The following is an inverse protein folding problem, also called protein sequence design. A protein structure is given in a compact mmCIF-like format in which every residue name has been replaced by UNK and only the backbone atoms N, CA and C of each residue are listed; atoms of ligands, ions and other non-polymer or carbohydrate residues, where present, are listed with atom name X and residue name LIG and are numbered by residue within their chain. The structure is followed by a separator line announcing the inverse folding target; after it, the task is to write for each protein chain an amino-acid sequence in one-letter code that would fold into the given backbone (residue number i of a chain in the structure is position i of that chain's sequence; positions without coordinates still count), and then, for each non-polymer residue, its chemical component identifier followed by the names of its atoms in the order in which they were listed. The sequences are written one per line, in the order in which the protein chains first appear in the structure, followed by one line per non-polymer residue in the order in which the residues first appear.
data_IF_836480775545
#
_entry.id   IF_836480775545
#
_cell.length_a   1.000
_cell.length_b   1.000
_cell.length_c   1.000
_cell.angle_alpha   90.00
_cell.angle_beta   90.00
_cell.angle_gamma   90.00
#
_symmetry.space_group_name_H-M   'P 1'
#
loop_
_entity.id
_entity.type
_entity.pdbx_description
1 polymer ?
#
# COMPACT_ATOMS: atom_id res chain seq x y z
N UNK A 1 -18.84 6.75 -15.46
CA UNK A 1 -19.46 7.37 -14.18
C UNK A 1 -18.41 6.71 -12.91
N UNK A 2 -17.97 7.35 -12.01
CA UNK A 2 -17.11 7.33 -11.11
C UNK A 2 -17.59 6.31 -10.14
N UNK A 3 -17.02 4.90 -10.67
CA UNK A 3 -17.44 3.60 -9.55
C UNK A 3 -16.67 3.70 -7.93
N UNK A 4 -16.24 4.86 -7.64
CA UNK A 4 -15.26 4.85 -6.15
C UNK A 4 -16.07 4.84 -5.69
N UNK A 5 -15.70 4.10 -3.90
CA UNK A 5 -16.55 4.04 -3.37
C UNK A 5 -18.17 2.87 -3.97
N UNK A 6 -18.23 2.14 -4.92
CA UNK A 6 -19.53 1.15 -4.81
C UNK A 6 -19.25 0.33 -4.91
N UNK A 7 -20.59 -0.22 -3.82
CA UNK A 7 -19.92 -1.46 -2.96
C UNK A 7 -21.13 -2.33 -3.87
N UNK A 8 -20.48 -3.63 -3.97
CA UNK A 8 -21.34 -4.73 -4.86
C UNK A 8 -20.84 -5.89 -5.36
N UNK A 9 -21.74 -6.91 -5.94
CA UNK A 9 -21.30 -7.73 -6.35
C UNK A 9 -20.76 -7.61 -7.97
N UNK A 10 -19.96 -8.00 -8.19
CA UNK A 10 -18.74 -8.05 -9.26
C UNK A 10 -19.48 -8.80 -10.01
N UNK A 11 -19.20 -8.16 -11.81
CA UNK A 11 -20.02 -9.05 -12.73
C UNK A 11 -19.12 -10.68 -12.67
N UNK A 12 -20.00 -12.07 -12.45
CA UNK A 12 -19.35 -13.21 -12.56
C UNK A 12 -17.89 -13.19 -13.62
N UNK A 13 -18.54 -12.71 -14.86
CA UNK A 13 -17.06 -13.23 -15.80
C UNK A 13 -16.04 -12.54 -15.78
N UNK A 14 -15.74 -11.23 -15.04
CA UNK A 14 -14.91 -10.12 -14.58
C UNK A 14 -14.26 -11.25 -13.41
N UNK A 15 -15.17 -11.56 -12.25
CA UNK A 15 -14.37 -12.16 -11.68
C UNK A 15 -13.71 -13.86 -11.77
N UNK A 16 -14.27 -14.87 -12.83
CA UNK A 16 -13.93 -15.55 -13.34
C UNK A 16 -12.78 -15.22 -13.91
N UNK A 17 -12.34 -14.42 -14.80
CA UNK A 17 -11.30 -13.73 -15.66
C UNK A 17 -10.28 -13.91 -14.50
N UNK A 18 -10.65 -12.90 -13.66
CA UNK A 18 -9.72 -12.29 -12.77
C UNK A 18 -9.08 -13.94 -11.77
N UNK A 19 -9.87 -14.65 -11.39
CA UNK A 19 -9.24 -16.01 -10.91
C UNK A 19 -8.57 -16.64 -11.86
N UNK A 20 -9.20 -16.79 -13.22
CA UNK A 20 -7.92 -17.34 -14.55
C UNK A 20 -6.36 -16.79 -14.37
N UNK A 21 -6.90 -15.06 -14.26
CA UNK A 21 -5.43 -14.50 -14.43
C UNK A 21 -4.20 -14.69 -12.97
N UNK A 22 -4.97 -15.16 -11.87
CA UNK A 22 -4.06 -15.16 -10.70
C UNK A 22 -3.98 -16.57 -10.71
N UNK A 23 -4.63 -18.00 -10.99
CA UNK A 23 -4.16 -19.13 -10.75
C UNK A 23 -3.40 -19.04 -11.87
N UNK A 24 -2.79 -18.62 -13.10
CA UNK A 24 -1.77 -18.54 -14.42
C UNK A 24 -0.60 -17.93 -13.53
N UNK A 25 -0.93 -16.91 -12.70
CA UNK A 25 0.12 -16.17 -11.73
C UNK A 25 0.85 -17.45 -11.25
N UNK A 26 0.20 -17.85 -10.32
CA UNK A 26 0.19 -18.67 -9.13
C UNK A 26 1.18 -20.34 -9.44
N UNK A 27 0.71 -20.54 -10.99
CA UNK A 27 1.21 -21.92 -11.68
C UNK A 27 2.83 -20.91 -11.80
N UNK A 28 2.54 -19.56 -12.47
CA UNK A 28 4.32 -19.87 -12.97
C UNK A 28 5.18 -19.64 -11.89
N UNK A 29 4.68 -18.92 -10.40
CA UNK A 29 5.18 -18.71 -9.40
C UNK A 29 5.93 -20.42 -9.31
N UNK A 30 4.99 -21.43 -9.03
CA UNK A 30 5.16 -22.53 -8.42
C UNK A 30 6.42 -22.92 -9.65
N UNK A 31 6.14 -23.48 -11.07
CA UNK A 31 7.11 -24.16 -12.10
C UNK A 31 8.25 -22.99 -11.71
N UNK A 32 8.68 -21.77 -10.86
CA UNK A 32 10.09 -21.42 -10.56
C UNK A 32 10.16 -21.88 -9.25
N UNK A 33 9.79 -22.76 -8.37
CA UNK A 33 10.02 -23.27 -7.01
C UNK A 33 9.57 -22.33 -6.12
N UNK A 34 8.82 -21.32 -6.40
CA UNK A 34 8.49 -20.12 -5.15
C UNK A 34 7.01 -21.04 -4.48
N UNK A 35 6.93 -21.22 -3.66
CA UNK A 35 5.73 -21.28 -2.90
C UNK A 35 4.82 -20.60 -2.39
N UNK A 36 3.60 -20.53 -2.72
CA UNK A 36 2.61 -19.51 -2.98
C UNK A 36 1.20 -20.10 -2.17
N UNK A 37 1.43 -19.33 -1.13
CA UNK A 37 0.53 -19.50 -0.36
C UNK A 37 -1.28 -18.69 -0.09
N UNK A 38 -1.92 -18.82 0.31
CA UNK A 38 -3.07 -17.97 -0.25
C UNK A 38 -3.65 -17.72 1.35
N UNK A 39 -4.61 -16.14 1.22
CA UNK A 39 -5.30 -15.78 2.72
C UNK A 39 -6.11 -16.77 3.23
N UNK A 40 -6.64 -17.20 4.35
CA UNK A 40 -8.49 -17.57 4.42
C UNK A 40 -9.38 -16.58 4.10
N UNK A 41 -10.43 -17.47 3.03
CA UNK A 41 -11.39 -16.45 2.49
C UNK A 41 -12.39 -16.30 3.96
N UNK A 42 -12.79 -15.04 3.83
CA UNK A 42 -13.86 -14.35 4.45
C UNK A 42 -14.89 -13.47 4.48
N UNK A 43 -15.99 -13.37 4.35
CA UNK A 43 -16.85 -12.51 3.57
C UNK A 43 -16.60 -11.61 4.03
N UNK A 44 -16.36 -10.76 3.24
CA UNK A 44 -15.68 -8.87 3.34
C UNK A 44 -17.48 -8.09 2.84
N UNK A 45 -18.41 -8.74 1.98
CA UNK A 45 -19.43 -8.23 2.01
C UNK A 45 -20.47 -8.21 2.92
N UNK A 46 -19.97 -8.05 3.87
CA UNK A 46 -21.20 -7.68 5.56
C UNK A 46 -20.56 -6.65 5.89
N UNK A 47 -21.63 -5.67 6.59
CA UNK A 47 -21.16 -4.78 7.71
C UNK A 47 -20.65 -5.00 8.65
N UNK A 48 -19.66 -4.10 8.96
CA UNK A 48 -18.65 -4.19 10.18
C UNK A 48 -19.02 -2.75 10.89
N UNK A 49 -18.19 -3.20 11.78
CA UNK A 49 -18.35 -1.89 13.28
C UNK A 49 -17.19 -1.92 14.38
N UNK A 50 -16.70 -0.90 14.75
CA UNK A 50 -16.30 -0.67 15.69
C UNK A 50 -17.18 -0.12 16.76
N UNK A 51 -16.55 0.35 17.85
CA UNK A 51 -17.30 1.38 18.97
C UNK A 51 -17.28 2.86 18.44
N UNK A 52 -16.27 3.32 17.20
CA UNK A 52 -16.24 4.43 17.06
C UNK A 52 -16.69 5.17 15.48
N UNK A 53 -17.01 3.39 14.41
CA UNK A 53 -17.47 3.78 13.45
C UNK A 53 -18.19 2.53 12.90
N UNK A 54 -19.00 2.69 11.73
CA UNK A 54 -19.38 1.78 11.02
C UNK A 54 -19.47 1.75 9.49
N UNK A 55 -19.24 0.29 9.06
CA UNK A 55 -19.06 0.46 7.65
C UNK A 55 -20.46 -0.54 6.82
N UNK A 56 -20.73 -0.12 5.57
CA UNK A 56 -21.36 -1.58 4.96
C UNK A 56 -20.74 -2.76 4.48
N UNK A 57 -19.55 -2.21 4.32
CA UNK A 57 -18.86 -3.98 4.06
C UNK A 57 -17.35 -3.39 4.30
N UNK A 58 -16.57 -4.43 4.20
CA UNK A 58 -15.20 -4.42 4.38
C UNK A 58 -14.54 -4.39 2.33
N UNK A 59 -13.32 -4.07 2.34
CA UNK A 59 -12.65 -3.76 1.02
C UNK A 59 -12.46 -4.91 0.32
N UNK A 60 -11.44 -5.87 1.14
CA UNK A 60 -11.36 -7.26 0.30
C UNK A 60 -9.54 -7.60 0.89
N UNK A 61 -8.73 -8.61 0.42
CA UNK A 61 -7.77 -9.06 0.71
C UNK A 61 -6.73 -9.46 -0.21
N UNK A 62 -7.00 -9.05 -1.90
CA UNK A 62 -6.08 -9.60 -3.28
C UNK A 62 -4.78 -8.77 -2.65
N UNK A 63 -4.68 -7.48 -2.18
CA UNK A 63 -3.25 -7.29 -1.94
C UNK A 63 -2.72 -7.07 -0.80
N UNK A 64 -1.96 -7.96 -0.34
CA UNK A 64 -1.53 -8.53 0.84
C UNK A 64 -0.51 -7.91 1.64
N UNK A 65 0.61 -7.37 0.34
CA UNK A 65 1.48 -6.27 0.52
C UNK A 65 0.60 -4.78 1.21
N UNK A 66 -0.53 -4.45 1.15
CA UNK A 66 -1.05 -3.02 1.47
C UNK A 66 -1.18 -3.45 3.21
N UNK A 67 -0.93 -4.97 3.72
CA UNK A 67 -2.02 -4.83 5.09
C UNK A 67 -0.07 -5.24 5.59
N UNK A 68 0.60 -6.01 5.26
CA UNK A 68 1.61 -6.81 5.77
C UNK A 68 2.77 -5.96 5.46
N UNK A 69 4.12 -5.94 6.65
CA UNK A 69 5.44 -4.99 6.07
C UNK A 69 5.90 -6.18 6.15
N UNK A 70 6.50 -6.57 5.27
CA UNK A 70 8.26 -7.64 5.67
C UNK A 70 9.18 -6.83 5.94
N UNK A 71 10.46 -6.88 6.90
CA UNK A 71 11.44 -6.10 7.22
C UNK A 71 12.10 -7.17 7.96
N UNK A 72 13.54 -7.71 6.81
CA UNK A 72 14.03 -8.67 7.75
C UNK A 72 13.54 -10.01 8.05
N UNK A 73 13.40 -10.30 9.38
CA UNK A 73 12.70 -11.65 9.46
C UNK A 73 11.29 -11.03 10.20
N UNK A 74 11.24 -10.15 10.02
CA UNK A 74 9.65 -9.29 10.96
C UNK A 74 8.58 -9.14 10.04
N UNK A 75 7.36 -9.81 10.35
CA UNK A 75 5.87 -9.39 9.26
C UNK A 75 5.15 -8.66 10.32
N UNK A 76 5.13 -7.10 9.68
CA UNK A 76 3.84 -6.41 10.61
C UNK A 76 2.85 -6.10 10.14
N UNK A 77 1.71 -6.49 10.73
CA UNK A 77 0.34 -5.71 10.50
C UNK A 77 0.43 -4.15 10.36
N UNK A 78 0.41 -3.60 9.39
CA UNK A 78 -0.23 -1.95 9.50
C UNK A 78 -1.17 -1.73 9.65
N UNK A 79 -1.08 -0.56 10.05
CA UNK A 79 -2.21 0.04 11.15
C UNK A 79 -3.27 0.09 10.06
N UNK A 80 -3.48 0.11 8.85
CA UNK A 80 -4.11 0.91 7.91
C UNK A 80 -5.21 2.10 8.47
N UNK A 81 -5.77 2.65 6.94
CA UNK A 81 -6.00 4.30 6.81
C UNK A 81 -7.57 4.13 6.99
N UNK A 82 -7.67 3.23 5.78
CA UNK A 82 -8.92 3.13 5.88
C UNK A 82 -9.91 2.35 6.22
N UNK A 83 -11.50 2.72 6.93
CA UNK A 83 -12.36 1.99 8.03
C UNK A 83 -12.48 0.51 7.45
N UNK A 84 -12.73 0.89 5.77
CA UNK A 84 -13.16 -0.86 5.40
C UNK A 84 -12.07 -1.69 4.93
N UNK A 85 -10.95 -1.30 5.55
CA UNK A 85 -9.92 -2.21 5.34
C UNK A 85 -9.21 -2.82 6.48
N UNK A 86 -9.95 -2.09 7.52
CA UNK A 86 -8.84 -2.15 8.88
C UNK A 86 -8.67 -3.67 9.64
N UNK A 87 -9.74 -4.21 9.36
CA UNK A 87 -9.97 -6.02 9.40
C UNK A 87 -9.45 -6.96 8.03
N UNK A 88 -8.81 -5.99 7.47
CA UNK A 88 -8.06 -6.98 6.51
C UNK A 88 -6.88 -8.30 6.86
N UNK A 89 -6.41 -7.70 7.77
CA UNK A 89 -5.40 -8.73 8.84
C UNK A 89 -5.80 -9.75 8.93
N UNK A 90 -6.94 -9.94 9.17
CA UNK A 90 -7.56 -11.49 9.86
C UNK A 90 -7.86 -12.53 8.74
N UNK A 91 -7.34 -11.98 7.63
CA UNK A 91 -7.51 -13.35 6.94
C UNK A 91 -6.21 -13.65 6.65
N UNK A 92 -5.01 -12.91 7.17
CA UNK A 92 -3.53 -13.15 6.90
C UNK A 92 -3.16 -13.74 8.22
N UNK A 93 -3.77 -13.95 9.42
CA UNK A 93 -3.63 -14.24 10.82
C UNK A 93 -3.10 -15.91 10.51
N UNK A 94 -4.09 -16.61 10.09
CA UNK A 94 -3.75 -18.28 9.63
C UNK A 94 -2.33 -18.71 9.31
N UNK A 95 -2.13 -17.71 7.86
CA UNK A 95 -0.89 -17.71 7.28
C UNK A 95 0.52 -17.62 8.66
N UNK A 96 0.43 -16.45 8.76
CA UNK A 96 1.87 -15.66 9.93
C UNK A 96 1.59 -16.86 10.76
N UNK A 97 0.71 -17.46 11.57
CA UNK A 97 0.72 -18.00 12.36
C UNK A 97 1.59 -19.51 12.53
N UNK A 98 1.13 -19.79 11.39
CA UNK A 98 1.53 -21.06 10.56
C UNK A 98 3.32 -20.88 10.25
N UNK A 99 3.51 -19.95 9.40
CA UNK A 99 5.01 -18.97 9.17
C UNK A 99 5.83 -18.86 10.65
N UNK A 100 5.27 -18.43 11.73
CA UNK A 100 5.57 -18.38 13.41
C UNK A 100 6.11 -19.59 13.57
N UNK A 101 5.14 -20.79 13.19
CA UNK A 101 5.44 -21.84 13.63
C UNK A 101 6.60 -22.81 13.52
N UNK A 102 6.99 -22.23 11.13
CA UNK A 102 7.67 -22.76 10.49
C UNK A 102 8.98 -22.26 10.83
N UNK A 103 9.27 -20.88 10.87
CA UNK A 103 10.77 -20.35 11.33
C UNK A 103 10.56 -19.68 12.59
N UNK A 104 11.56 -20.19 13.48
CA UNK A 104 11.39 -20.05 15.00
C UNK A 104 12.61 -18.79 14.69
N UNK A 105 13.11 -18.03 14.11
CA UNK A 105 13.35 -16.69 13.49
C UNK A 105 12.45 -15.32 13.18
N UNK A 106 10.95 -15.61 12.56
CA UNK A 106 10.26 -14.95 12.09
C UNK A 106 10.02 -14.18 13.51
N UNK A 107 9.37 -12.59 13.44
CA UNK A 107 8.77 -12.19 14.01
C UNK A 107 7.75 -11.80 13.58
N UNK A 108 6.08 -11.70 14.16
CA UNK A 108 4.87 -11.36 14.05
C UNK A 108 4.47 -10.39 14.83
N UNK A 109 4.35 -9.12 14.04
CA UNK A 109 3.98 -7.76 14.92
C UNK A 109 3.15 -7.25 14.29
N UNK A 110 1.83 -6.78 15.23
CA UNK A 110 1.24 -5.80 14.86
C UNK A 110 1.14 -4.42 15.38
N UNK A 111 1.24 -3.40 14.26
CA UNK A 111 1.51 -1.88 14.84
C UNK A 111 -0.10 -1.35 15.51
N UNK A 112 0.16 -0.18 16.30
CA UNK A 112 -1.10 0.32 16.88
C UNK A 112 -2.45 0.26 16.27
N UNK A 113 -2.98 -0.58 16.20
CA UNK A 113 -4.86 -0.54 15.61
C UNK A 113 -5.10 0.84 15.90
N UNK A 114 -5.46 1.61 15.17
CA UNK A 114 -6.08 2.90 15.38
C UNK A 114 -7.85 3.06 15.40
N UNK A 115 -8.35 3.70 16.08
CA UNK A 115 -9.60 3.55 16.14
C UNK A 115 -10.19 4.50 15.07
N UNK A 116 -10.03 5.39 13.95
CA UNK A 116 -9.85 5.80 12.82
C UNK A 116 -11.30 6.87 13.23
N UNK A 117 -11.28 7.34 14.14
CA UNK A 117 -12.41 8.29 14.34
C UNK A 117 -12.64 9.44 13.42
N UNK A 118 -14.03 10.52 13.47
CA UNK A 118 -13.80 11.77 12.65
C UNK A 118 -12.77 12.39 12.81
N UNK A 119 -12.01 12.66 13.88
CA UNK A 119 -11.18 13.58 14.12
C UNK A 119 -9.58 12.90 13.28
N UNK A 120 -9.42 11.48 12.83
CA UNK A 120 -8.35 11.18 12.10
C UNK A 120 -8.71 11.48 10.67
N UNK A 121 -9.55 12.42 10.06
CA UNK A 121 -9.67 12.65 8.44
C UNK A 121 -10.12 14.34 8.84
N UNK A 122 -9.36 14.68 7.28
CA UNK A 122 -10.03 16.21 7.47
C UNK A 122 -11.37 15.35 6.23
N UNK A 123 -12.68 16.05 7.16
CA UNK A 123 -13.44 15.67 6.13
C UNK A 123 -14.04 16.43 5.02
N UNK A 124 -13.39 17.92 5.11
CA UNK A 124 -13.84 18.50 3.64
C UNK A 124 -13.02 17.68 2.57
N UNK A 125 -12.07 17.17 2.91
CA UNK A 125 -11.41 16.21 1.90
C UNK A 125 -11.90 15.28 1.14
N UNK A 126 -13.13 14.79 1.96
CA UNK A 126 -14.15 13.72 1.00
C UNK A 126 -15.07 14.14 0.02
N UNK A 127 -14.90 15.50 0.10
CA UNK A 127 -16.14 15.75 -0.77
C UNK A 127 -15.45 15.90 -1.99
N UNK A 128 -17.36 14.81 -2.96
CA UNK A 128 -16.75 15.18 -4.39
C UNK A 128 -16.60 16.59 -5.11
N UNK A 129 -17.32 17.80 -4.52
CA UNK A 129 -16.73 19.08 -4.79
C UNK A 129 -15.46 19.43 -5.25
N UNK A 130 -14.45 18.22 -4.89
CA UNK A 130 -13.05 18.65 -4.51
C UNK A 130 -12.55 18.30 -5.89
N UNK A 131 -11.97 18.94 -7.09
CA UNK A 131 -11.39 18.72 -8.22
C UNK A 131 -10.35 18.64 -8.50
N UNK A 132 -9.45 18.21 -9.62
CA UNK A 132 -8.05 17.53 -9.33
C UNK A 132 -7.16 18.56 -8.85
N UNK A 133 -7.33 19.66 -9.31
CA UNK A 133 -6.90 21.04 -9.56
C UNK A 133 -6.63 21.03 -7.73
N UNK A 134 -7.46 21.29 -7.22
CA UNK A 134 -7.58 21.45 -5.66
C UNK A 134 -6.23 20.38 -4.87
N UNK A 135 -6.77 19.39 -5.22
CA UNK A 135 -5.97 18.00 -5.01
C UNK A 135 -4.18 18.39 -4.96
N UNK A 136 -4.26 18.68 -6.23
CA UNK A 136 -2.57 19.14 -6.29
C UNK A 136 -1.94 20.37 -5.83
N UNK A 137 -3.09 21.28 -5.68
CA UNK A 137 -2.65 22.33 -4.59
C UNK A 137 -2.66 21.99 -3.00
N UNK A 138 -3.58 21.09 -2.76
CA UNK A 138 -2.94 20.45 -1.25
C UNK A 138 -2.14 19.15 -0.90
N UNK A 139 -1.39 18.55 -2.34
CA UNK A 139 -0.69 17.20 -1.83
C UNK A 139 0.40 18.20 -2.06
N UNK A 140 0.91 19.33 -2.84
CA UNK A 140 2.29 20.37 -3.17
C UNK A 140 2.06 20.70 -1.30
N UNK A 141 0.83 21.07 -0.89
CA UNK A 141 1.64 22.03 0.59
C UNK A 141 0.96 20.53 1.78
N UNK A 142 1.42 19.38 1.29
CA UNK A 142 1.52 18.10 2.16
C UNK A 142 0.46 18.05 2.72
N UNK A 143 -0.90 18.69 2.55
CA UNK A 143 -2.20 19.10 3.13
C UNK A 143 -2.86 17.20 2.56
N UNK A 144 -3.36 16.39 3.54
CA UNK A 144 -3.49 14.62 2.54
C UNK A 144 -5.05 14.58 4.12
N UNK A 145 -6.08 13.38 3.63
CA UNK A 145 -7.21 13.38 3.81
C UNK A 145 -6.76 12.81 5.58
N UNK A 146 -5.55 12.17 5.81
CA UNK A 146 -5.51 11.46 6.77
C UNK A 146 -4.59 12.79 8.15
N UNK A 147 -5.44 13.20 9.07
CA UNK A 147 -5.26 13.93 9.93
C UNK A 147 -3.71 13.33 10.94
N UNK A 148 -2.99 14.16 11.58
CA UNK A 148 -2.15 13.94 12.67
C UNK A 148 -2.62 13.26 14.03
N UNK A 149 -3.63 12.72 14.27
CA UNK A 149 -4.34 12.55 15.76
C UNK A 149 -3.92 10.98 15.95
N UNK A 150 -3.68 10.27 15.18
CA UNK A 150 -2.86 8.82 15.64
C UNK A 150 -2.19 8.37 14.22
N UNK A 151 -1.01 7.38 15.03
CA UNK A 151 0.11 6.74 13.46
C UNK A 151 -0.30 6.39 12.66
N UNK A 152 -0.66 6.47 11.31
CA UNK A 152 -1.41 5.65 10.11
C UNK A 152 -0.71 5.69 9.33
N UNK A 153 -0.33 3.99 9.06
CA UNK A 153 0.14 3.92 7.47
C UNK A 153 -0.73 2.33 6.98
N UNK A 154 -0.50 2.08 5.52
CA UNK A 154 -0.61 1.40 4.94
C UNK A 154 0.97 0.66 4.38
N UNK A 155 1.36 -0.48 4.44
CA UNK A 155 2.56 -1.39 3.95
C UNK A 155 2.66 -0.96 3.07
N UNK A 156 2.18 -1.20 1.88
CA UNK A 156 2.29 -0.60 0.52
C UNK A 156 2.62 0.82 0.30
N UNK A 157 2.84 1.73 1.29
CA UNK A 157 3.72 2.76 1.52
C UNK A 157 4.91 2.80 1.64
N UNK A 158 5.40 1.64 1.77
CA UNK A 158 6.86 1.10 2.44
C UNK A 158 7.27 0.71 1.25
N UNK A 159 8.51 1.03 0.50
CA UNK A 159 9.40 0.15 0.06
C UNK A 159 11.09 0.12 0.92
N UNK A 160 11.40 -1.17 0.64
CA UNK A 160 12.62 -1.44 1.54
C UNK A 160 13.60 -1.31 0.14
N UNK A 161 14.78 -0.81 0.81
CA UNK A 161 16.38 -0.69 0.28
C UNK A 161 17.17 -1.02 1.11
N UNK A 162 17.59 -2.16 1.58
CA UNK A 162 18.67 -3.11 2.20
C UNK A 162 17.83 -2.27 3.88
N UNK A 163 19.05 -1.58 4.42
CA UNK A 163 18.46 -0.54 5.10
C UNK A 163 17.82 0.53 5.48
N UNK A 164 17.65 0.98 4.07
CA UNK A 164 16.29 2.11 3.75
C UNK A 164 15.29 1.94 3.86
N UNK A 165 14.16 2.42 4.39
CA UNK A 165 12.68 2.54 4.05
C UNK A 165 12.27 3.33 3.86
N UNK A 166 11.97 3.54 2.47
CA UNK A 166 11.49 4.60 1.54
C UNK A 166 9.66 4.50 1.98
N UNK A 167 9.03 5.55 2.62
CA UNK A 167 7.95 5.97 3.20
C UNK A 167 6.86 6.95 2.47
N UNK A 168 6.28 6.90 1.76
CA UNK A 168 5.43 7.91 1.14
C UNK A 168 4.37 8.76 2.29
N UNK A 169 4.74 9.89 2.51
CA UNK A 169 3.99 10.64 2.86
C UNK A 169 2.37 11.10 2.17
N UNK A 170 1.47 10.69 2.19
CA UNK A 170 0.38 10.67 1.51
C UNK A 170 -1.07 10.30 2.01
N UNK A 171 -1.75 9.86 1.10
CA UNK A 171 -3.30 9.74 2.02
C UNK A 171 -3.52 8.67 2.80
N UNK A 172 -2.76 7.49 2.88
CA UNK A 172 -2.70 6.73 3.60
C UNK A 172 -1.74 6.24 4.87
N UNK A 173 -0.47 7.23 4.60
CA UNK A 173 0.66 7.96 5.63
C UNK A 173 0.63 8.62 6.22
N UNK A 174 0.49 9.01 7.17
CA UNK A 174 0.60 10.42 8.03
C UNK A 174 1.98 10.60 8.38
N UNK A 175 2.38 11.67 8.87
CA UNK A 175 3.75 11.74 9.64
C UNK A 175 3.76 11.15 10.78
N UNK A 176 3.19 11.00 11.88
CA UNK A 176 3.23 9.85 12.63
C UNK A 176 2.84 8.30 12.92
N UNK A 177 2.62 8.01 11.09
CA UNK A 177 3.02 6.80 11.06
C UNK A 177 4.58 6.65 10.81
N UNK A 178 4.78 7.77 10.11
CA UNK A 178 6.25 7.61 9.90
C UNK A 178 7.20 7.32 10.82
N UNK A 179 6.93 8.46 11.92
CA UNK A 179 7.79 8.06 13.18
C UNK A 179 7.87 7.52 13.89
N UNK A 180 6.18 6.34 14.23
CA UNK A 180 5.97 4.87 14.15
C UNK A 180 6.86 4.20 13.94
N UNK A 181 7.10 4.17 12.28
CA UNK A 181 8.22 3.38 12.01
C UNK A 181 9.34 3.42 11.90
N UNK A 182 10.26 4.56 12.42
CA UNK A 182 11.43 5.34 12.62
C UNK A 182 11.87 4.53 14.34
N UNK A 183 10.65 4.37 14.86
CA UNK A 183 11.09 4.11 16.69
C UNK A 183 10.75 2.48 16.51
N UNK A 184 10.06 2.15 15.30
CA UNK A 184 10.10 0.60 15.61
C UNK A 184 10.76 -0.31 14.69
N UNK A 185 11.43 0.71 13.47
CA UNK A 185 12.90 0.37 12.99
C UNK A 185 13.78 0.89 13.10
N UNK A 186 14.36 0.69 14.58
CA UNK A 186 15.66 1.71 14.98
C UNK A 186 16.84 1.69 14.67
N UNK A 187 17.31 0.18 13.50
CA UNK A 187 18.17 -0.14 12.39
C UNK A 187 17.96 0.11 11.15
N UNK A 188 16.98 1.13 10.86
CA UNK A 188 16.64 1.32 9.74
C UNK A 188 16.75 2.84 9.46
N UNK A 189 16.96 3.46 8.54
CA UNK A 189 16.91 4.74 8.09
C UNK A 189 15.61 5.29 7.06
N UNK A 190 14.77 5.45 7.89
CA UNK A 190 13.61 5.71 7.27
C UNK A 190 12.77 7.26 6.34
N UNK A 191 12.80 6.92 5.32
CA UNK A 191 13.36 8.63 4.54
C UNK A 191 11.24 8.49 3.84
N UNK A 192 10.83 9.81 4.59
CA UNK A 192 9.44 10.37 4.02
C UNK A 192 9.78 10.95 2.69
N UNK A 193 8.83 9.97 1.77
CA UNK A 193 9.31 10.63 0.50
C UNK A 193 7.59 11.51 0.09
N UNK A 194 7.24 12.39 -0.71
CA UNK A 194 5.92 12.97 -1.37
C UNK A 194 6.20 13.26 -2.54
N UNK A 195 5.07 13.33 -3.24
CA UNK A 195 4.92 12.99 -4.89
C UNK A 195 4.05 14.38 -4.83
N UNK A 196 4.24 15.67 -5.06
CA UNK A 196 3.86 16.95 -4.78
C UNK A 196 3.19 17.25 -6.36
N UNK A 197 3.21 16.12 -7.54
CA UNK A 197 2.03 16.42 -8.49
C UNK A 197 1.27 15.41 -8.34
N UNK A 198 0.99 14.97 -7.79
CA UNK A 198 0.02 13.65 -7.85
C UNK A 198 -1.16 14.48 -6.47
N UNK A 199 -2.53 13.89 -7.92
CA UNK A 199 -3.65 14.79 -7.00
C UNK A 199 -4.24 13.47 -6.11
N UNK A 200 -4.03 12.43 -6.10
CA UNK A 200 -3.96 11.31 -5.00
C UNK A 200 -3.02 10.22 -4.78
N UNK A 201 -2.16 10.81 -4.04
CA UNK A 201 -0.94 10.52 -3.60
C UNK A 201 -0.97 8.50 -2.64
N UNK A 202 -1.05 7.75 -2.97
CA UNK A 202 -1.47 6.31 -1.93
C UNK A 202 -0.64 5.76 -2.95
N UNK A 203 0.01 4.53 -1.89
CA UNK A 203 0.83 3.80 -2.63
C UNK A 203 2.46 3.95 -2.90
N UNK A 204 3.16 4.30 -2.85
CA UNK A 204 4.48 4.16 -3.13
C UNK A 204 4.96 3.13 -4.22
N UNK A 205 4.04 2.33 -3.84
CA UNK A 205 4.83 0.97 -4.90
C UNK A 205 3.93 1.26 -6.34
N UNK A 206 3.33 2.22 -6.58
CA UNK A 206 2.78 2.45 -7.58
C UNK A 206 3.60 3.09 -8.45
N UNK A 207 4.59 4.00 -7.71
CA UNK A 207 5.80 5.58 -8.05
C UNK A 207 6.70 4.35 -8.92
N UNK A 208 7.32 3.76 -8.15
CA UNK A 208 8.99 3.40 -8.48
C UNK A 208 8.78 1.90 -7.37
N UNK A 209 9.67 0.78 -7.96
CA UNK A 209 9.91 -0.48 -7.24
C UNK A 209 11.54 -0.54 -7.52
N UNK A 210 12.44 -0.95 -6.96
CA UNK A 210 13.63 -2.34 -6.79
C UNK A 210 13.54 -3.45 -7.86
N UNK A 211 13.79 -3.37 -8.51
CA UNK A 211 13.93 -4.35 -9.85
C UNK A 211 15.32 -5.22 -9.38
N UNK A 212 16.37 -4.98 -9.03
CA UNK A 212 17.36 -5.58 -8.07
C UNK A 212 18.67 -4.55 -7.72
N UNK A 213 19.60 -4.63 -6.93
CA UNK A 213 20.40 -3.58 -6.31
C UNK A 213 20.94 -2.61 -7.16
N UNK A 214 20.93 -1.75 -7.41
CA UNK A 214 21.15 -0.65 -8.35
C UNK A 214 20.63 0.01 -9.46
N UNK A 215 19.11 -0.73 -9.42
CA UNK A 215 18.46 -0.74 -10.85
C UNK A 215 16.62 -0.26 -9.90
N UNK A 216 15.97 0.49 -10.37
CA UNK A 216 14.69 0.79 -10.22
C UNK A 216 14.24 1.60 -11.49
N UNK A 217 12.81 0.72 -11.01
CA UNK A 217 12.22 1.31 -12.18
C UNK A 217 10.90 2.45 -11.51
N UNK A 218 10.17 3.12 -12.55
CA UNK A 218 10.09 4.58 -12.29
C UNK A 218 8.46 4.34 -13.18
N UNK A 219 7.62 5.00 -12.32
CA UNK A 219 6.19 5.38 -13.32
C UNK A 219 6.64 6.62 -14.26
N UNK A 220 6.47 6.64 -14.90
CA UNK A 220 6.85 8.58 -16.04
C UNK A 220 5.70 9.13 -15.73
N UNK A 221 4.70 8.71 -14.73
CA UNK A 221 2.95 9.60 -14.58
C UNK A 221 3.33 10.01 -12.95
N UNK A 222 4.17 9.51 -12.32
CA UNK A 222 4.35 9.79 -10.88
C UNK A 222 6.25 9.87 -10.75
N UNK A 223 6.47 10.57 -11.08
CA UNK A 223 8.36 11.18 -11.16
C UNK A 223 8.17 11.32 -9.41
N UNK A 224 9.40 10.75 -8.94
CA UNK A 224 9.91 11.31 -7.81
C UNK A 224 10.75 12.71 -8.06
N UNK A 225 10.52 13.80 -7.06
CA UNK A 225 11.12 15.18 -7.20
C UNK A 225 12.56 14.82 -7.11
N UNK A 226 13.03 15.92 -7.92
CA UNK A 226 14.45 15.52 -7.93
C UNK A 226 15.33 15.97 -6.92
N UNK A 227 15.21 16.64 -5.96
CA UNK A 227 15.35 16.42 -4.50
C UNK A 227 15.32 15.21 -3.65
N UNK A 228 13.94 14.56 -4.35
CA UNK A 228 14.13 13.08 -2.84
C UNK A 228 14.74 11.76 -4.20
N UNK A 229 15.34 12.48 -5.77
CA UNK A 229 16.08 11.47 -6.60
C UNK A 229 17.21 11.17 -6.36
N UNK A 230 17.92 12.26 -5.82
CA UNK A 230 19.33 12.51 -5.37
C UNK A 230 19.71 11.61 -4.37
N UNK A 231 19.02 11.03 -3.65
CA UNK A 231 19.67 9.83 -2.58
C UNK A 231 19.38 8.27 -3.00
N UNK A 232 19.07 8.20 -4.29
CA UNK A 232 19.58 7.00 -5.15
C UNK A 232 20.75 7.37 -6.44
N UNK A 233 20.84 8.30 -6.63
CA UNK A 233 21.99 9.13 -7.81
C UNK A 233 23.34 9.14 -7.05
N UNK A 234 22.59 9.41 -5.69
CA UNK A 234 23.93 9.54 -4.78
C UNK A 234 25.07 8.25 -4.51
N UNK A 235 24.03 7.02 -4.41
CA UNK A 235 24.27 5.42 -4.06
C UNK A 235 23.83 4.90 -5.54
N UNK A 236 24.41 5.32 -6.15
CA UNK A 236 24.78 4.43 -7.96
C UNK A 236 23.39 3.68 -8.16
N UNK A 237 22.44 4.36 -7.68
CA UNK A 237 21.31 3.49 -8.50
C UNK A 237 20.71 4.14 -9.73
N UNK A 238 20.45 3.10 -10.42
CA UNK A 238 20.04 3.80 -12.11
C UNK A 238 18.64 3.35 -12.23
N UNK A 239 17.64 4.54 -12.23
CA UNK A 239 16.21 5.15 -12.54
C UNK A 239 15.75 4.87 -14.13
N UNK A 240 15.08 3.52 -14.42
CA UNK A 240 14.49 3.61 -15.30
C UNK A 240 13.50 3.56 -16.07
N UNK A 241 12.72 4.63 -16.38
CA UNK A 241 11.14 4.45 -16.60
C UNK A 241 10.32 3.59 -17.29
N UNK A 242 9.31 2.48 -16.53
CA UNK A 242 8.80 1.80 -16.98
C UNK A 242 8.02 2.22 -18.77
N UNK A 243 7.98 0.90 -19.33
CA UNK A 243 7.19 1.76 -20.62
C UNK A 243 5.58 1.64 -20.48
N UNK A 244 4.81 2.61 -21.46
CA UNK A 244 3.84 3.28 -21.61
C UNK A 244 2.42 1.85 -21.36
N UNK A 245 1.86 1.84 -20.33
CA UNK A 245 0.63 0.83 -20.29
C UNK A 245 -0.11 0.17 -21.95
N UNK A 246 -0.02 -0.52 -21.99
CA UNK A 246 -0.71 -0.92 -23.29
C UNK A 246 -2.16 -0.58 -23.39
N UNK A 247 -2.89 -0.48 -22.13
CA UNK A 247 -4.56 0.30 -22.29
C UNK A 247 -4.06 2.20 -22.94
N UNK A 248 -5.17 2.37 -23.14
CA UNK A 248 -5.35 3.75 -23.58
C UNK A 248 -6.01 4.59 -22.56
N UNK A 249 -7.05 3.71 -21.26
CA UNK A 249 -7.77 4.30 -20.52
C UNK A 249 -7.04 3.47 -18.86
N UNK A 250 -6.99 4.40 -18.75
CA UNK A 250 -7.06 4.66 -17.30
C UNK A 250 -6.94 6.27 -16.87
N UNK A 251 -7.65 6.15 -16.07
CA UNK A 251 -6.86 7.62 -15.20
C UNK A 251 -5.69 6.84 -14.64
N UNK A 252 -4.24 7.97 -14.27
CA UNK A 252 -2.96 7.89 -13.95
C UNK A 252 -3.06 6.92 -12.56
N UNK A 253 -4.53 6.57 -12.15
CA UNK A 253 -3.98 5.45 -10.82
C UNK A 253 -4.11 4.05 -11.41
N UNK A 254 -3.94 3.61 -12.46
CA UNK A 254 -3.89 2.36 -13.16
C UNK A 254 -2.58 1.66 -13.28
N UNK A 255 -1.36 2.31 -12.87
CA UNK A 255 -0.33 1.71 -12.63
C UNK A 255 -0.16 0.77 -11.46
N UNK A 256 -1.08 -0.36 -11.34
CA UNK A 256 -1.19 -0.90 -10.35
C UNK A 256 -0.10 -1.78 -11.23
N UNK A 257 1.19 -1.79 -11.28
CA UNK A 257 1.90 -3.26 -11.61
C UNK A 257 2.22 -3.99 -10.31
N UNK A 258 1.91 -4.98 -10.27
CA UNK A 258 2.08 -6.19 -8.93
C UNK A 258 3.93 -6.12 -9.39
N UNK A 259 4.45 -5.67 -8.76
CA UNK A 259 6.24 -5.69 -8.79
C UNK A 259 6.09 -6.71 -7.86
N UNK A 260 6.80 -7.68 -7.81
CA UNK A 260 7.29 -8.63 -6.93
C UNK A 260 8.95 -8.34 -6.59
N UNK A 261 8.99 -7.32 -5.50
CA UNK A 261 10.19 -7.29 -5.18
C UNK A 261 10.64 -8.74 -4.91
N UNK A 262 11.31 -9.57 -5.49
CA UNK A 262 12.02 -11.13 -5.05
C UNK A 262 13.50 -10.07 -4.22
N UNK A 263 13.48 -10.06 -3.09
CA UNK A 263 14.65 -10.05 -2.12
C UNK A 263 14.44 -11.64 -1.69
#
# INVERSE_FOLDING_TARGET
SDMRGQFGVRPKETIDRANELLENFAALLKKRGIRVDRPTALNFNQPIATPDWKTKSMFGTMPARDIILTVGKEMLEATMSYRCRWFEYLNYRPLLKQYYNEDPGMRHESAPKPRLTDKSFHMDYLSDKIGVQKRLEWTAKKFFVTTEEEPLFDAADVLRFGKDLMVQHGFTTNLKGIDWLKRHFPNHRVHALNFPGDPYPIHIDATFNALKPGLIINNPNRRLPAEQRKIFEKNDWKIVDAAQPAHNKPPPLCFSSVWLSMN
#
